data_IF_542415402688
#
_entry.id   IF_542415402688
#
_cell.length_a   1.000
_cell.length_b   1.000
_cell.length_c   1.000
_cell.angle_alpha   90.00
_cell.angle_beta   90.00
_cell.angle_gamma   90.00
#
_symmetry.space_group_name_H-M   'P 1'
#
loop_
_entity.id
_entity.type
_entity.pdbx_description
1 polymer ?
#
# COMPACT_ATOMS: atom_id res chain seq x y z
N UNK A 1 3.10 -19.69 -8.14
CA UNK A 1 1.59 -18.89 -7.37
C UNK A 1 1.35 -19.74 -6.45
N UNK A 2 0.91 -19.44 -5.25
CA UNK A 2 0.11 -20.46 -4.37
C UNK A 2 -1.29 -20.40 -5.18
N UNK A 3 -1.88 -21.53 -4.60
CA UNK A 3 -3.80 -21.70 -4.63
C UNK A 3 -4.41 -20.13 -4.03
N UNK A 4 -5.09 -19.41 -5.22
CA UNK A 4 -6.17 -18.07 -4.44
C UNK A 4 -7.45 -18.77 -4.48
N UNK A 5 -8.50 -18.10 -3.62
CA UNK A 5 -10.25 -18.06 -3.76
C UNK A 5 -10.36 -16.85 -3.31
N UNK A 6 -11.28 -16.38 -4.22
CA UNK A 6 -11.86 -14.93 -4.43
C UNK A 6 -13.76 -15.39 -3.84
N UNK A 7 -13.60 -14.93 -2.67
CA UNK A 7 -15.03 -14.80 -1.65
C UNK A 7 -15.54 -14.20 -1.42
N UNK A 8 -16.66 -14.07 -1.20
CA UNK A 8 -17.76 -13.12 -0.46
C UNK A 8 -18.05 -13.61 1.13
N UNK A 9 -18.16 -13.07 2.09
CA UNK A 9 -18.62 -13.08 3.41
C UNK A 9 -19.85 -12.46 3.76
N UNK A 10 -21.06 -13.25 4.70
CA UNK A 10 -21.76 -12.65 5.52
C UNK A 10 -21.44 -12.95 6.88
N UNK A 11 -20.84 -11.65 8.15
CA UNK A 11 -20.60 -11.93 8.87
C UNK A 11 -21.65 -11.73 10.07
N UNK A 12 -22.16 -12.67 11.10
CA UNK A 12 -23.30 -12.33 12.29
C UNK A 12 -22.89 -12.33 13.20
N UNK A 13 -23.50 -12.10 14.47
CA UNK A 13 -22.88 -12.54 16.06
C UNK A 13 -23.40 -13.72 16.26
N UNK A 14 -24.99 -14.35 16.26
CA UNK A 14 -25.79 -15.48 16.32
C UNK A 14 -25.62 -16.50 15.09
N UNK A 15 -25.45 -17.72 16.03
CA UNK A 15 -25.79 -18.92 14.44
C UNK A 15 -26.90 -18.70 14.45
N UNK A 16 -28.32 -18.49 15.12
CA UNK A 16 -29.78 -18.63 14.67
C UNK A 16 -29.52 -17.29 13.45
N UNK A 17 -28.62 -16.39 13.27
CA UNK A 17 -29.32 -15.69 12.17
C UNK A 17 -28.48 -16.07 11.08
N UNK A 18 -27.30 -16.73 11.46
CA UNK A 18 -26.75 -17.13 10.26
C UNK A 18 -27.60 -17.94 9.63
N UNK A 19 -28.05 -19.17 9.82
CA UNK A 19 -28.83 -20.15 9.65
C UNK A 19 -30.02 -19.57 8.71
N UNK A 20 -30.30 -18.39 9.20
CA UNK A 20 -31.96 -18.07 8.99
C UNK A 20 -31.79 -17.42 7.40
N UNK A 21 -30.22 -16.33 7.35
CA UNK A 21 -29.62 -16.07 6.05
C UNK A 21 -29.49 -17.07 5.22
N UNK A 22 -28.66 -18.15 5.33
CA UNK A 22 -28.29 -19.44 4.70
C UNK A 22 -29.73 -19.90 3.96
N UNK A 23 -30.72 -20.11 4.74
CA UNK A 23 -32.02 -20.65 4.26
C UNK A 23 -32.48 -19.79 2.89
N UNK A 24 -32.43 -18.41 2.90
CA UNK A 24 -32.82 -17.23 2.32
C UNK A 24 -31.86 -17.25 0.97
N UNK A 25 -30.71 -17.45 1.30
CA UNK A 25 -29.91 -17.50 0.01
C UNK A 25 -29.88 -18.74 -0.47
N UNK A 26 -30.15 -20.06 -0.27
CA UNK A 26 -30.34 -21.49 -0.93
C UNK A 26 -31.83 -21.51 -1.62
N UNK A 27 -32.82 -20.42 -0.84
CA UNK A 27 -33.76 -20.62 -1.46
C UNK A 27 -34.24 -19.53 -2.68
N UNK A 28 -33.12 -18.50 -2.73
CA UNK A 28 -33.00 -17.77 -3.69
C UNK A 28 -33.53 -16.55 -4.11
N UNK A 29 -34.06 -16.44 -2.55
CA UNK A 29 -35.23 -15.10 -2.29
C UNK A 29 -34.20 -13.72 -2.50
N UNK A 30 -33.07 -14.06 -2.39
CA UNK A 30 -32.04 -12.62 -2.23
C UNK A 30 -30.89 -12.74 -3.04
N UNK A 31 -30.32 -11.21 -2.95
CA UNK A 31 -28.91 -11.39 -3.87
C UNK A 31 -27.80 -11.71 -2.36
N UNK A 32 -26.76 -12.59 -2.76
CA UNK A 32 -25.77 -12.71 -1.45
C UNK A 32 -25.33 -11.13 -1.23
N UNK A 33 -24.66 -10.16 -2.10
CA UNK A 33 -24.04 -8.85 -1.81
C UNK A 33 -25.43 -7.70 -1.57
N UNK A 34 -26.41 -7.92 -1.89
CA UNK A 34 -27.14 -7.35 -1.17
C UNK A 34 -27.67 -7.39 0.48
N UNK A 35 -27.65 -8.97 0.92
CA UNK A 35 -27.89 -9.82 1.99
C UNK A 35 -26.80 -9.45 3.02
N UNK A 36 -25.54 -9.49 2.60
CA UNK A 36 -23.86 -8.85 2.57
C UNK A 36 -24.24 -7.28 3.28
N UNK A 37 -24.50 -6.46 2.41
CA UNK A 37 -24.88 -5.08 2.71
C UNK A 37 -25.60 -4.51 4.21
N UNK A 38 -26.76 -5.32 3.92
CA UNK A 38 -28.00 -5.28 4.94
C UNK A 38 -27.60 -5.52 5.97
N UNK A 39 -27.00 -6.88 6.34
CA UNK A 39 -27.22 -7.74 7.64
C UNK A 39 -25.39 -7.98 7.98
N UNK A 40 -24.50 -7.76 7.22
CA UNK A 40 -23.36 -8.32 7.68
C UNK A 40 -22.87 -7.09 8.26
N UNK A 41 -22.42 -7.58 9.22
CA UNK A 41 -21.37 -6.88 11.15
C UNK A 41 -20.02 -6.60 9.97
N UNK A 42 -19.24 -7.09 9.49
CA UNK A 42 -18.05 -7.49 8.98
C UNK A 42 -17.56 -5.85 7.89
N UNK A 43 -16.26 -5.69 8.08
CA UNK A 43 -15.86 -4.64 7.29
C UNK A 43 -15.92 -4.54 5.94
N UNK A 44 -16.24 -5.66 4.94
CA UNK A 44 -16.26 -6.03 3.63
C UNK A 44 -18.06 -5.48 3.72
N UNK A 45 -18.84 -5.61 4.22
CA UNK A 45 -20.61 -4.99 3.99
C UNK A 45 -20.29 -4.15 3.36
N UNK A 46 -20.08 -3.29 3.09
CA UNK A 46 -20.44 -2.05 2.13
C UNK A 46 -20.18 -2.56 1.28
N UNK A 47 -19.36 -3.58 0.27
CA UNK A 47 -18.66 -3.83 -1.07
C UNK A 47 -19.69 -5.44 -1.18
N UNK A 48 -20.69 -5.33 -0.53
CA UNK A 48 -21.83 -6.75 -0.53
C UNK A 48 -20.98 -8.20 -0.12
N UNK A 49 -19.96 -7.98 0.59
CA UNK A 49 -19.09 -9.05 1.49
C UNK A 49 -18.14 -9.44 0.51
N UNK A 50 -17.18 -8.71 -0.19
CA UNK A 50 -16.24 -9.02 -1.16
C UNK A 50 -15.09 -8.99 -0.52
N UNK A 51 -14.33 -9.84 -0.67
CA UNK A 51 -12.76 -10.19 0.22
C UNK A 51 -11.16 -9.85 -0.84
N UNK A 52 -12.28 -10.17 -2.00
CA UNK A 52 -11.14 -9.98 -3.10
C UNK A 52 -10.51 -11.57 -3.32
N UNK A 53 -9.37 -11.94 -3.67
CA UNK A 53 -8.19 -13.03 -4.28
C UNK A 53 -7.50 -13.18 -2.40
N UNK A 54 -7.86 -14.17 -1.53
CA UNK A 54 -6.90 -14.63 -0.87
C UNK A 54 -5.94 -15.96 -0.77
N UNK A 55 -5.00 -15.71 -0.63
CA UNK A 55 -4.33 -17.00 -0.34
C UNK A 55 -4.20 -18.25 1.15
N UNK A 56 -4.09 -19.72 1.37
CA UNK A 56 -4.20 -20.05 2.51
C UNK A 56 -2.91 -19.05 3.73
N UNK A 57 -3.46 -19.03 4.58
CA UNK A 57 -2.25 -17.98 5.84
C UNK A 57 -2.92 -16.39 5.77
N UNK A 58 -3.66 -16.16 5.11
CA UNK A 58 -4.33 -14.84 5.58
C UNK A 58 -5.24 -14.66 5.98
N UNK A 59 -6.29 -15.82 5.83
CA UNK A 59 -7.70 -15.67 6.92
C UNK A 59 -7.59 -16.90 8.08
N UNK A 60 -8.46 -16.63 9.03
CA UNK A 60 -8.19 -17.51 10.11
C UNK A 60 -8.39 -18.75 9.53
N UNK A 61 -8.39 -20.02 10.32
CA UNK A 61 -8.40 -21.58 9.23
C UNK A 61 -9.46 -22.07 9.38
N UNK A 62 -10.56 -21.72 10.14
CA UNK A 62 -12.15 -22.38 10.34
C UNK A 62 -12.79 -21.57 8.51
N UNK A 63 -12.28 -20.28 8.66
CA UNK A 63 -12.83 -19.45 7.24
C UNK A 63 -12.14 -19.99 6.12
N UNK A 64 -10.97 -20.10 5.87
CA UNK A 64 -10.09 -20.37 4.72
C UNK A 64 -10.31 -22.20 4.49
N UNK A 65 -10.30 -22.93 5.54
CA UNK A 65 -10.65 -24.34 5.24
C UNK A 65 -12.09 -24.57 4.74
N UNK A 66 -13.49 -23.68 5.37
CA UNK A 66 -14.36 -23.52 4.02
C UNK A 66 -14.45 -23.00 3.40
N UNK A 67 -13.70 -22.16 2.79
CA UNK A 67 -13.64 -21.13 1.72
C UNK A 67 -12.98 -22.16 0.25
N UNK A 68 -11.90 -22.63 0.96
CA UNK A 68 -11.07 -22.87 -0.27
C UNK A 68 -11.80 -24.70 -0.61
N UNK A 69 -12.50 -25.19 0.22
CA UNK A 69 -13.26 -26.64 0.55
C UNK A 69 -14.20 -26.40 -0.71
N UNK A 70 -14.87 -25.25 -1.08
CA UNK A 70 -16.08 -24.76 -1.92
C UNK A 70 -15.81 -25.05 -3.41
N UNK A 71 -16.81 -25.57 -4.46
CA UNK A 71 -16.46 -25.24 -5.64
C UNK A 71 -16.52 -23.57 -6.29
N UNK A 72 -16.24 -23.22 -7.49
CA UNK A 72 -16.73 -21.96 -7.46
C UNK A 72 -18.77 -21.69 -7.89
N UNK A 73 -19.06 -20.25 -6.83
CA UNK A 73 -20.34 -20.21 -7.16
C UNK A 73 -20.78 -20.75 -6.10
N UNK A 74 -20.30 -21.71 -5.23
CA UNK A 74 -21.17 -22.38 -4.33
C UNK A 74 -21.19 -21.48 -2.82
N UNK A 75 -21.76 -21.44 -2.02
CA UNK A 75 -22.17 -21.31 -0.52
C UNK A 75 -22.03 -21.62 0.15
N UNK A 76 -21.03 -22.15 1.37
CA UNK A 76 -20.95 -22.43 2.58
C UNK A 76 -21.94 -22.89 3.39
N UNK A 77 -21.69 -23.94 4.34
CA UNK A 77 -22.85 -23.76 5.77
C UNK A 77 -22.14 -22.55 6.60
N UNK A 78 -23.07 -22.63 7.89
CA UNK A 78 -22.21 -21.78 8.46
C UNK A 78 -21.48 -21.96 9.40
N UNK A 79 -20.35 -21.40 9.24
CA UNK A 79 -18.73 -21.25 10.20
C UNK A 79 -18.85 -20.27 10.95
N UNK A 80 -18.14 -20.95 11.68
CA UNK A 80 -18.00 -20.84 13.23
C UNK A 80 -16.60 -20.18 13.67
N UNK A 81 -16.29 -18.93 13.78
CA UNK A 81 -14.84 -18.22 13.96
C UNK A 81 -14.84 -17.36 15.46
N UNK A 82 -13.46 -16.95 15.84
CA UNK A 82 -13.68 -16.23 17.31
C UNK A 82 -14.31 -14.74 16.60
N UNK A 83 -14.65 -14.34 15.31
CA UNK A 83 -15.46 -13.34 15.11
C UNK A 83 -17.33 -13.14 15.40
N UNK A 84 -17.14 -14.35 15.10
CA UNK A 84 -19.13 -14.34 15.29
C UNK A 84 -19.05 -15.79 13.99
N UNK A 85 -20.16 -15.85 12.80
CA UNK A 85 -20.51 -16.95 12.18
C UNK A 85 -20.25 -16.00 10.66
N UNK A 86 -20.19 -17.13 10.11
CA UNK A 86 -19.95 -16.58 8.87
C UNK A 86 -20.08 -17.18 7.62
N UNK A 87 -21.38 -16.92 6.47
CA UNK A 87 -21.01 -17.48 5.44
C UNK A 87 -20.79 -16.97 4.45
N UNK A 88 -20.04 -18.10 3.23
CA UNK A 88 -19.09 -17.95 2.85
C UNK A 88 -19.65 -18.60 1.11
N UNK A 89 -19.59 -17.34 0.41
CA UNK A 89 -19.50 -17.80 -1.02
C UNK A 89 -18.22 -17.31 -2.02
N UNK A 90 -18.13 -18.33 -2.03
CA UNK A 90 -17.09 -19.03 -3.91
C UNK A 90 -17.08 -18.16 -5.01
N UNK A 91 -16.48 -17.28 -5.49
CA UNK A 91 -16.99 -16.77 -6.96
C UNK A 91 -16.23 -17.39 -7.73
N UNK A 92 -14.51 -17.17 -7.25
CA UNK A 92 -14.07 -17.65 -8.13
C UNK A 92 -12.35 -18.64 -7.98
N UNK A 93 -12.19 -19.61 -8.06
CA UNK A 93 -10.12 -19.99 -7.80
C UNK A 93 -9.45 -20.19 -8.34
N UNK A 94 -8.29 -19.82 -8.44
CA UNK A 94 -7.06 -19.66 -8.58
C UNK A 94 -6.15 -20.78 -8.31
N UNK A 95 -6.01 -22.00 -9.23
CA UNK A 95 -5.07 -22.95 -9.18
C UNK A 95 -3.57 -22.80 -8.89
N UNK A 96 -2.96 -23.26 -8.09
CA UNK A 96 -1.42 -23.45 -7.47
C UNK A 96 -0.92 -22.96 -8.80
N UNK A 97 0.06 -22.14 -9.61
CA UNK A 97 0.80 -22.58 -10.60
C UNK A 97 2.16 -22.65 -10.12
N UNK A 98 2.84 -23.68 -10.52
CA UNK A 98 4.06 -23.83 -10.70
C UNK A 98 4.74 -24.13 -11.77
N UNK A 99 5.82 -23.56 -12.09
CA UNK A 99 6.08 -23.45 -13.62
C UNK A 99 6.89 -25.16 -13.86
N UNK A 100 6.83 -25.16 -15.17
CA UNK A 100 7.78 -27.09 -15.04
C UNK A 100 9.03 -26.61 -15.14
N UNK A 101 10.22 -27.17 -14.68
CA UNK A 101 11.58 -27.54 -15.27
C UNK A 101 12.04 -26.62 -16.54
N UNK A 102 11.46 -27.05 -17.61
CA UNK A 102 11.53 -26.19 -19.03
C UNK A 102 11.27 -24.74 -19.07
N UNK A 103 10.15 -24.70 -18.65
CA UNK A 103 9.69 -23.05 -18.78
C UNK A 103 10.32 -22.34 -17.59
N UNK A 104 10.24 -23.04 -16.48
CA UNK A 104 11.89 -22.14 -15.63
C UNK A 104 13.07 -21.88 -15.84
N UNK A 105 13.59 -22.93 -16.80
CA UNK A 105 15.17 -23.11 -17.05
C UNK A 105 14.99 -22.32 -18.63
N UNK A 106 14.02 -22.20 -19.50
CA UNK A 106 14.13 -21.33 -20.74
C UNK A 106 13.98 -19.59 -20.15
N UNK A 107 13.12 -19.37 -19.18
CA UNK A 107 12.64 -18.20 -18.26
C UNK A 107 14.29 -17.97 -18.25
N UNK A 108 14.91 -18.67 -16.80
CA UNK A 108 15.94 -18.36 -16.30
C UNK A 108 17.20 -18.34 -16.88
N UNK A 109 17.59 -18.90 -18.19
CA UNK A 109 18.25 -18.71 -19.32
C UNK A 109 18.54 -17.43 -20.16
N UNK A 110 17.09 -17.07 -20.27
CA UNK A 110 17.08 -15.76 -20.67
C UNK A 110 17.22 -14.42 -20.24
N UNK A 111 16.83 -14.47 -18.61
CA UNK A 111 17.45 -13.62 -17.68
C UNK A 111 18.88 -13.31 -17.98
N UNK A 112 19.88 -14.84 -17.31
CA UNK A 112 20.91 -14.89 -17.19
C UNK A 112 22.16 -14.50 -18.76
N UNK A 113 21.53 -14.88 -19.61
CA UNK A 113 22.12 -14.59 -20.96
C UNK A 113 21.76 -13.13 -21.22
N UNK A 114 21.00 -12.14 -21.11
CA UNK A 114 21.10 -10.66 -20.85
C UNK A 114 21.68 -10.16 -20.11
N UNK A 115 21.70 -10.30 -18.57
CA UNK A 115 22.69 -9.91 -18.07
C UNK A 115 23.70 -10.23 -17.95
N UNK A 116 24.52 -11.25 -18.45
CA UNK A 116 25.89 -11.29 -19.42
C UNK A 116 26.27 -10.71 -20.35
N UNK A 117 25.23 -10.38 -21.38
CA UNK A 117 25.52 -9.49 -22.47
C UNK A 117 25.55 -7.94 -22.08
N UNK A 118 24.78 -7.53 -20.91
CA UNK A 118 24.70 -6.10 -20.97
C UNK A 118 26.37 -6.12 -20.44
N UNK A 119 26.46 -6.98 -19.13
CA UNK A 119 27.65 -7.18 -18.50
C UNK A 119 29.05 -7.04 -19.28
N UNK A 120 28.80 -7.46 -20.25
CA UNK A 120 30.23 -7.44 -21.56
C UNK A 120 30.19 -6.14 -22.04
N UNK A 121 28.75 -6.03 -22.86
CA UNK A 121 28.43 -4.64 -23.17
C UNK A 121 29.17 -3.72 -22.80
N UNK A 122 28.74 -3.09 -21.21
CA UNK A 122 29.20 -2.57 -20.33
C UNK A 122 30.89 -2.60 -19.85
N UNK A 123 31.43 -3.18 -19.75
CA UNK A 123 33.04 -3.85 -19.92
C UNK A 123 33.60 -2.87 -21.21
N UNK A 124 33.20 -3.95 -22.35
CA UNK A 124 33.77 -3.63 -23.41
C UNK A 124 33.56 -1.78 -23.91
N UNK A 125 32.33 -1.04 -23.80
CA UNK A 125 32.26 0.28 -23.68
C UNK A 125 33.41 0.98 -22.43
N UNK A 126 33.55 0.34 -21.73
CA UNK A 126 34.06 1.40 -20.64
C UNK A 126 35.57 1.26 -20.91
N UNK A 127 36.18 0.26 -21.49
CA UNK A 127 37.24 -0.11 -22.44
C UNK A 127 37.49 1.23 -23.07
N UNK A 128 36.60 0.65 -24.43
CA UNK A 128 36.54 1.70 -25.43
C UNK A 128 36.45 2.84 -24.84
N UNK A 129 35.76 3.61 -23.94
CA UNK A 129 35.91 4.94 -23.23
C UNK A 129 37.18 5.37 -22.58
N UNK A 130 37.81 4.73 -22.21
CA UNK A 130 38.80 5.08 -21.06
C UNK A 130 40.73 4.72 -22.79
N UNK A 131 40.32 4.24 -23.63
CA UNK A 131 41.14 4.27 -25.16
C UNK A 131 40.91 5.09 -25.75
N UNK A 132 39.51 6.09 -26.22
CA UNK A 132 39.54 6.99 -26.72
C UNK A 132 39.41 8.54 -26.58
N UNK A 133 40.15 9.40 -27.66
CA UNK A 133 40.49 10.77 -26.93
C UNK A 133 38.87 11.45 -27.13
N UNK A 134 38.22 11.65 -26.20
CA UNK A 134 36.99 12.08 -26.49
C UNK A 134 37.01 13.67 -25.93
N UNK A 135 36.54 14.14 -27.25
CA UNK A 135 35.98 15.81 -26.78
C UNK A 135 34.97 16.63 -26.97
N UNK A 136 34.53 17.25 -25.97
CA UNK A 136 33.59 17.63 -25.91
C UNK A 136 33.03 19.05 -26.35
N UNK A 137 32.56 19.47 -27.32
CA UNK A 137 32.73 20.30 -27.91
C UNK A 137 31.37 21.66 -27.71
N UNK A 138 31.00 21.24 -26.49
CA UNK A 138 29.56 21.49 -25.86
C UNK A 138 30.43 22.15 -24.43
N UNK A 139 30.11 23.06 -24.00
CA UNK A 139 30.57 23.53 -22.14
C UNK A 139 29.12 23.78 -21.72
N UNK A 140 29.08 22.09 -20.99
CA UNK A 140 28.09 21.81 -20.29
C UNK A 140 28.32 22.02 -19.04
N UNK A 141 29.67 22.95 -18.30
CA UNK A 141 29.71 23.57 -16.80
C UNK A 141 29.12 24.67 -16.75
N UNK A 142 29.48 25.61 -17.88
CA UNK A 142 28.44 26.81 -17.81
C UNK A 142 27.29 26.73 -17.98
N UNK A 143 26.52 25.74 -19.06
CA UNK A 143 25.23 25.79 -18.56
C UNK A 143 24.64 25.36 -17.62
N UNK A 144 24.82 23.95 -17.06
CA UNK A 144 24.53 23.75 -15.50
C UNK A 144 24.89 24.77 -14.55
N UNK A 145 26.23 25.68 -14.38
CA UNK A 145 26.59 26.74 -13.88
C UNK A 145 25.40 27.64 -13.41
N UNK A 146 24.70 28.36 -15.02
CA UNK A 146 23.78 29.21 -15.24
C UNK A 146 22.34 28.68 -14.88
N UNK A 147 22.31 27.24 -14.99
CA UNK A 147 20.80 26.39 -14.49
C UNK A 147 20.92 26.85 -13.25
N UNK A 148 21.72 26.25 -12.03
CA UNK A 148 22.04 26.27 -10.26
C UNK A 148 21.91 27.69 -9.99
N UNK A 149 22.47 28.70 -10.50
CA UNK A 149 22.32 30.00 -10.57
C UNK A 149 20.78 30.68 -10.53
N UNK A 150 20.39 29.78 -11.21
CA UNK A 150 18.80 31.07 -11.71
C UNK A 150 17.30 29.69 -10.57
N UNK A 151 17.88 28.55 -10.01
CA UNK A 151 17.56 27.80 -9.09
C UNK A 151 17.60 28.43 -8.00
N UNK A 152 18.46 29.11 -7.89
CA UNK A 152 18.54 29.88 -6.23
C UNK A 152 18.40 31.13 -5.80
N UNK A 153 17.96 31.68 -7.08
CA UNK A 153 17.41 33.40 -6.96
C UNK A 153 15.86 32.76 -7.01
N UNK A 154 15.67 31.77 -7.01
CA UNK A 154 13.90 31.50 -7.29
C UNK A 154 13.49 30.89 -5.76
N UNK A 155 14.66 30.55 -4.98
CA UNK A 155 14.08 29.86 -3.49
C UNK A 155 14.77 31.00 -2.45
N UNK A 156 14.75 32.52 -2.64
CA UNK A 156 14.63 32.98 -0.99
C UNK A 156 13.33 33.65 -0.71
N UNK A 157 12.99 33.89 0.42
CA UNK A 157 11.45 33.96 0.42
C UNK A 157 11.03 35.39 0.79
N UNK A 158 9.99 35.67 0.01
CA UNK A 158 9.44 36.99 0.06
C UNK A 158 8.48 37.06 1.28
N UNK A 159 8.78 37.50 2.00
CA UNK A 159 7.99 37.71 3.85
C UNK A 159 9.80 38.43 4.73
N UNK A 160 9.92 39.38 4.41
CA UNK A 160 9.96 40.25 5.59
C UNK A 160 9.64 41.92 5.65
N UNK A 161 8.28 42.33 6.21
CA UNK A 161 7.98 43.66 6.43
C UNK A 161 9.05 44.57 6.76
N UNK A 162 8.98 46.01 5.66
CA UNK A 162 9.01 47.30 6.03
C UNK A 162 9.85 47.28 7.54
N UNK A 163 10.69 47.89 7.89
CA UNK A 163 10.77 48.90 9.00
C UNK A 163 11.78 50.35 8.03
N UNK A 164 10.88 51.55 7.95
CA UNK A 164 11.85 52.48 8.54
C UNK A 164 10.39 53.83 7.81
N UNK A 165 10.63 54.56 8.86
CA UNK A 165 11.10 55.19 10.14
C UNK A 165 10.51 56.60 10.40
N UNK A 166 9.70 57.12 11.40
CA UNK A 166 10.04 58.60 11.62
C UNK A 166 9.10 59.00 12.83
N UNK A 167 9.72 60.18 13.55
CA UNK A 167 10.10 60.52 14.82
C UNK A 167 9.04 60.95 16.23
N UNK A 168 9.27 60.69 17.27
CA UNK A 168 9.17 62.00 18.09
C UNK A 168 9.22 61.73 20.06
N UNK A 169 10.14 62.12 20.43
CA UNK A 169 9.84 63.05 21.58
C UNK A 169 9.42 62.47 22.88
N UNK A 170 10.17 62.35 23.85
CA UNK A 170 10.03 62.64 25.46
C UNK A 170 9.35 61.61 26.62
N UNK A 171 9.66 62.17 27.58
CA UNK A 171 9.51 61.86 29.09
C UNK A 171 9.32 60.16 29.89
N UNK A 172 10.52 60.05 30.72
CA UNK A 172 9.70 59.87 32.06
C UNK A 172 9.19 58.62 32.29
N UNK A 173 8.88 57.58 33.26
CA UNK A 173 9.70 57.64 34.76
C UNK A 173 9.61 55.97 35.23
N UNK A 174 10.54 55.79 36.35
CA UNK A 174 9.94 54.65 37.44
C UNK A 174 9.60 53.19 36.86
N UNK A 175 10.74 52.31 37.40
CA UNK A 175 10.91 51.18 38.78
C UNK A 175 9.60 50.21 38.42
N UNK A 176 9.89 48.89 38.80
CA UNK A 176 10.15 48.57 39.91
C UNK A 176 10.30 46.81 39.44
N UNK A 177 11.43 46.32 40.40
CA UNK A 177 11.93 44.73 40.30
C UNK A 177 10.70 43.48 40.41
N UNK A 178 11.09 42.44 40.84
CA UNK A 178 11.26 41.00 41.37
C UNK A 178 10.97 39.67 40.32
N UNK A 179 12.02 39.18 40.81
CA UNK A 179 12.26 37.49 41.65
C UNK A 179 11.41 36.32 40.53
N UNK A 180 12.14 35.30 39.96
CA UNK A 180 13.09 34.58 40.48
C UNK A 180 12.01 32.99 41.34
N UNK A 181 12.53 32.37 40.10
CA UNK A 181 12.28 30.72 41.15
C UNK A 181 12.23 30.04 39.82
N UNK A 182 12.96 29.40 39.35
CA UNK A 182 13.98 28.25 39.75
C UNK A 182 13.22 27.66 41.21
N UNK A 183 13.43 26.15 41.34
CA UNK A 183 14.47 24.46 40.83
C UNK A 183 13.21 23.76 41.64
N UNK A 184 13.89 22.43 40.33
CA UNK A 184 14.20 21.32 40.73
C UNK A 184 13.44 20.38 41.99
N UNK A 185 12.62 19.04 41.37
CA UNK A 185 13.30 18.01 41.17
C UNK A 185 13.34 17.64 42.90
N UNK A 186 12.89 16.08 43.39
CA UNK A 186 12.82 15.10 44.13
C UNK A 186 11.77 13.88 43.69
N UNK A 187 11.39 13.07 43.76
CA UNK A 187 12.83 11.70 44.06
C UNK A 187 12.38 10.83 42.63
#
# INVERSE_FOLDING_TARGET
EPEQVHARHILVETEEEANNLLLQLKEGLTDFAELAKEKSIGPSAPSGGDLGFFARGQMVKEFEDAAFSLEPGKISGVVQTQFGYHIIKCEEKKEEYSPTFEEAKERISNILKYQRENEAITAFTSKLREEAVIVFNYDFDAEIESLKSSEEESQTPESTEQVTSEEETTSEETTETDEINDTSKND
#
